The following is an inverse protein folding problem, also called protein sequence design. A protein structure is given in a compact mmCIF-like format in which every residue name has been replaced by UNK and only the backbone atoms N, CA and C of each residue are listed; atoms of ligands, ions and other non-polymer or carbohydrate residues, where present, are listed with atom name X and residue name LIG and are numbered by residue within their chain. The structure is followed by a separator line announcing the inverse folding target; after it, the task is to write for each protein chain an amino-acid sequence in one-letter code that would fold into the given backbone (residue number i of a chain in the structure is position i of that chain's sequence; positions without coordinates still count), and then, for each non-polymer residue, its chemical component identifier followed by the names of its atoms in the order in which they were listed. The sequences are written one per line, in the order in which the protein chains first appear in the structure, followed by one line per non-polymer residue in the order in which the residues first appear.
data_IF_326675971784
#
_entry.id   IF_326675971784
#
_cell.length_a   1.000
_cell.length_b   1.000
_cell.length_c   1.000
_cell.angle_alpha   90.00
_cell.angle_beta   90.00
_cell.angle_gamma   90.00
#
_symmetry.space_group_name_H-M   'P 1'
#
loop_
_entity.id
_entity.type
_entity.pdbx_description
1 polymer ?
#
# COMPACT_ATOMS: atom_id res chain seq x y z
N UNK A 1 -14.28 20.18 -3.79
CA UNK A 1 -13.17 20.65 -4.72
C UNK A 1 -11.51 20.39 -3.52
N UNK A 2 -11.62 19.28 -4.34
CA UNK A 2 -10.37 17.86 -3.69
C UNK A 2 -9.24 18.20 -4.67
N UNK A 3 -8.88 19.41 -4.36
CA UNK A 3 -7.92 19.78 -5.72
C UNK A 3 -6.13 19.87 -4.66
N UNK A 4 -5.28 19.92 -4.96
CA UNK A 4 -3.72 20.23 -4.72
C UNK A 4 -3.98 22.10 -4.48
N UNK A 5 -3.53 22.66 -3.72
CA UNK A 5 -3.17 23.73 -3.32
C UNK A 5 -4.23 24.57 -2.90
N UNK A 6 -5.62 23.71 -2.98
CA UNK A 6 -6.56 24.34 -1.35
C UNK A 6 -6.08 24.16 -0.53
N UNK A 7 -6.48 25.00 0.79
CA UNK A 7 -6.07 25.06 2.38
C UNK A 7 -6.80 23.43 3.34
N UNK A 8 -7.27 22.79 2.07
CA UNK A 8 -8.01 21.06 2.20
C UNK A 8 -7.10 20.61 1.43
N UNK A 9 -6.17 20.58 0.49
CA UNK A 9 -5.61 19.79 -0.30
C UNK A 9 -4.56 18.79 0.73
N UNK A 10 -4.90 16.97 0.26
CA UNK A 10 -4.32 16.42 1.19
C UNK A 10 -2.69 15.97 0.89
N UNK A 11 -2.24 16.55 0.20
CA UNK A 11 -0.89 16.56 -0.67
C UNK A 11 0.44 16.26 0.01
N UNK A 12 0.18 16.45 1.93
CA UNK A 12 1.43 16.03 2.70
C UNK A 12 2.16 15.09 3.06
N UNK A 13 1.74 13.88 2.07
CA UNK A 13 2.25 12.76 1.79
C UNK A 13 2.17 12.30 0.90
N UNK A 14 2.68 11.55 -0.05
CA UNK A 14 3.61 11.13 -0.93
C UNK A 14 4.25 9.82 -0.97
N UNK A 15 3.76 8.51 -1.68
CA UNK A 15 4.36 7.37 -1.69
C UNK A 15 5.88 7.47 -2.60
N UNK A 16 6.62 6.40 -2.45
CA UNK A 16 7.62 6.91 -2.89
C UNK A 16 7.44 5.90 -4.21
N UNK A 17 8.36 6.19 -5.24
CA UNK A 17 8.79 5.88 -6.70
C UNK A 17 8.72 4.50 -6.25
N UNK A 18 9.51 3.46 -5.93
CA UNK A 18 9.82 2.64 -5.27
C UNK A 18 8.45 1.74 -5.05
N UNK A 19 7.44 2.58 -3.88
CA UNK A 19 6.01 1.61 -4.16
C UNK A 19 5.64 2.20 -5.08
N UNK A 20 4.91 3.09 -5.35
CA UNK A 20 4.29 3.18 -7.35
C UNK A 20 4.54 2.09 -8.16
N UNK A 21 6.03 1.91 -8.41
CA UNK A 21 5.95 1.10 -8.96
C UNK A 21 6.24 -0.57 -8.51
N UNK A 22 6.20 -0.84 -7.76
CA UNK A 22 5.48 -2.07 -7.02
C UNK A 22 4.14 -2.26 -7.22
N UNK A 23 3.36 -1.10 -6.95
CA UNK A 23 1.70 -1.47 -6.90
C UNK A 23 1.29 -1.69 -8.33
N UNK A 24 2.41 -0.55 -9.26
CA UNK A 24 1.28 -0.63 -10.67
C UNK A 24 2.28 -1.66 -11.62
N UNK A 25 3.21 -2.19 -10.91
CA UNK A 25 3.69 -3.93 -11.67
C UNK A 25 2.28 -4.68 -12.17
N UNK A 26 1.18 -4.66 -11.53
CA UNK A 26 0.47 -5.42 -11.54
C UNK A 26 -1.02 -4.15 -11.95
N UNK A 27 -0.77 -4.01 -12.91
CA UNK A 27 -2.54 -2.94 -13.48
C UNK A 27 -3.50 -3.25 -13.08
N UNK A 28 -3.61 -5.04 -12.93
CA UNK A 28 -4.87 -5.21 -12.30
C UNK A 28 -5.44 -5.27 -11.13
N UNK A 29 -4.40 -4.87 -10.11
CA UNK A 29 -4.36 -4.61 -8.82
C UNK A 29 -5.17 -3.55 -8.79
N UNK A 30 -6.13 -3.60 -7.77
CA UNK A 30 -7.39 -3.29 -7.31
C UNK A 30 -6.97 -1.83 -6.50
N UNK A 31 -5.53 -2.08 -5.83
CA UNK A 31 -5.02 -0.97 -4.88
C UNK A 31 -4.21 -0.11 -6.14
N UNK A 32 -4.07 -0.17 -7.18
CA UNK A 32 -3.26 0.59 -8.34
C UNK A 32 -3.82 2.19 -8.02
N UNK A 33 -5.38 2.10 -7.72
CA UNK A 33 -6.29 3.62 -7.78
C UNK A 33 -5.47 4.28 -6.65
N UNK A 34 -4.84 3.74 -5.46
CA UNK A 34 -4.65 4.44 -4.99
C UNK A 34 -3.49 5.54 -4.97
N UNK A 35 -2.78 5.27 -6.40
CA UNK A 35 -2.01 6.55 -7.02
C UNK A 35 -3.11 7.21 -7.78
N UNK A 36 -3.26 8.36 -7.38
CA UNK A 36 -4.07 9.45 -8.57
C UNK A 36 -3.01 10.47 -8.99
N UNK A 37 -3.34 11.28 -10.57
CA UNK A 37 -2.42 11.43 -11.17
C UNK A 37 -3.23 12.92 -11.74
N UNK A 38 -2.92 14.26 -11.41
CA UNK A 38 -3.88 15.22 -12.04
C UNK A 38 -3.22 15.71 -13.44
N UNK A 39 -3.66 15.48 -14.17
CA UNK A 39 -3.55 15.94 -15.66
C UNK A 39 -3.58 17.93 -15.75
N UNK A 40 -4.42 18.20 -14.63
CA UNK A 40 -4.49 19.83 -14.61
C UNK A 40 -3.26 20.45 -13.84
N UNK A 41 -2.21 19.61 -13.50
CA UNK A 41 -1.35 20.00 -12.83
C UNK A 41 0.19 19.57 -13.32
N UNK A 42 0.17 18.44 -13.17
CA UNK A 42 1.73 17.56 -14.36
C UNK A 42 1.47 15.61 -13.61
N UNK A 43 0.99 15.06 -15.14
CA UNK A 43 0.63 13.88 -14.96
C UNK A 43 1.66 13.08 -14.32
N UNK A 44 2.88 13.21 -14.02
CA UNK A 44 4.26 12.75 -13.81
C UNK A 44 4.22 13.15 -12.37
N UNK A 45 2.89 14.04 -11.69
CA UNK A 45 3.12 13.88 -10.24
C UNK A 45 1.86 13.58 -9.49
N UNK A 46 2.19 11.68 -8.77
CA UNK A 46 1.27 11.34 -8.12
C UNK A 46 1.21 11.53 -6.86
N UNK A 47 -0.02 11.41 -6.28
CA UNK A 47 -0.43 11.56 -4.88
C UNK A 47 -0.98 10.08 -4.54
N UNK A 48 -1.53 10.12 -3.04
CA UNK A 48 -1.86 8.98 -2.34
C UNK A 48 -3.44 9.02 -2.09
N UNK A 49 -4.17 8.29 -2.64
CA UNK A 49 -5.83 8.48 -2.50
C UNK A 49 -6.31 7.09 -1.38
N UNK A 50 -5.68 6.89 -0.84
CA UNK A 50 -6.53 5.44 0.00
C UNK A 50 -7.07 6.38 1.12
N UNK A 51 -7.33 7.50 1.74
CA UNK A 51 -8.07 8.16 2.67
C UNK A 51 -8.85 8.81 1.90
N UNK A 52 -9.86 9.43 0.45
CA UNK A 52 -10.86 10.46 0.10
C UNK A 52 -11.86 10.68 1.31
N UNK A 53 -11.97 10.14 2.19
CA UNK A 53 -13.25 10.91 3.23
C UNK A 53 -14.41 9.82 2.45
N UNK A 54 -15.49 10.19 3.80
CA UNK A 54 -16.78 9.98 3.45
C UNK A 54 -17.20 9.90 1.64
N UNK A 55 -17.58 9.49 1.18
CA UNK A 55 -18.08 9.51 -0.37
C UNK A 55 -17.25 10.27 -1.07
N UNK A 56 -16.06 10.57 -0.81
CA UNK A 56 -14.41 11.20 -1.65
C UNK A 56 -14.70 12.48 -1.84
N UNK A 57 -15.49 13.20 -0.68
CA UNK A 57 -16.09 14.40 -0.94
C UNK A 57 -15.25 15.67 -0.18
N UNK A 58 -14.31 14.93 1.10
CA UNK A 58 -13.74 15.85 1.78
C UNK A 58 -12.61 14.55 2.84
N UNK A 59 -11.49 14.37 2.75
CA UNK A 59 -10.70 13.64 3.34
C UNK A 59 -10.51 14.05 5.04
N UNK A 60 -11.05 15.49 5.30
CA UNK A 60 -10.94 15.46 6.78
C UNK A 60 -12.14 14.38 7.58
N UNK A 61 -12.58 13.92 6.41
CA UNK A 61 -14.15 13.11 7.51
C UNK A 61 -13.67 11.60 7.59
N UNK A 62 -12.23 11.28 7.02
CA UNK A 62 -12.13 9.55 6.91
C UNK A 62 -11.81 9.34 8.39
N UNK A 63 -13.10 8.08 8.56
CA UNK A 63 -12.64 7.53 9.57
C UNK A 63 -10.87 6.95 9.83
N UNK A 64 -10.23 6.93 10.80
CA UNK A 64 -9.11 6.12 11.23
C UNK A 64 -9.84 4.13 10.83
N UNK A 65 -8.59 3.80 10.81
CA UNK A 65 -8.95 2.27 9.95
C UNK A 65 -7.71 1.54 11.90
N UNK A 66 -8.05 1.48 12.78
CA UNK A 66 -7.03 1.24 13.83
C UNK A 66 -6.77 -0.42 13.89
N UNK A 67 -7.67 -1.24 13.15
CA UNK A 67 -7.72 -2.68 12.60
C UNK A 67 -8.42 -3.37 11.52
N UNK A 68 -7.87 -4.09 10.90
CA UNK A 68 -8.54 -4.50 9.65
C UNK A 68 -8.61 -6.11 9.69
N UNK A 69 -9.54 -6.69 8.92
CA UNK A 69 -9.33 -7.97 8.52
C UNK A 69 -8.20 -8.93 7.95
N UNK A 70 -7.65 -7.75 6.53
CA UNK A 70 -6.90 -8.20 6.16
C UNK A 70 -5.64 -8.35 6.69
N UNK A 71 -5.34 -7.41 7.97
CA UNK A 71 -3.83 -7.24 8.75
C UNK A 71 -3.85 -9.12 9.62
N UNK A 72 -5.32 -9.27 9.87
CA UNK A 72 -5.43 -10.58 10.50
C UNK A 72 -4.93 -11.64 9.65
N UNK A 73 -5.61 -11.58 7.89
CA UNK A 73 -4.58 -12.56 7.52
C UNK A 73 -3.50 -12.63 7.20
N UNK A 74 -3.13 -11.48 7.09
CA UNK A 74 -1.36 -11.00 6.80
C UNK A 74 -0.56 -11.61 7.94
N UNK A 75 -0.96 -11.60 9.74
CA UNK A 75 -0.65 -11.67 10.58
C UNK A 75 -0.54 -13.17 10.29
N UNK A 76 -1.72 -13.71 10.28
CA UNK A 76 -1.92 -15.56 10.13
C UNK A 76 -0.83 -16.26 9.24
N UNK A 77 -0.84 -15.38 7.84
CA UNK A 77 0.03 -15.90 7.06
C UNK A 77 1.37 -15.84 7.48
N UNK A 78 2.11 -15.04 7.92
CA UNK A 78 3.20 -14.59 8.54
C UNK A 78 3.43 -15.62 9.55
N UNK A 79 2.71 -16.16 10.80
CA UNK A 79 2.78 -16.63 11.80
C UNK A 79 2.53 -18.07 11.70
N UNK A 80 1.83 -18.54 10.16
CA UNK A 80 1.80 -20.17 9.68
C UNK A 80 2.81 -19.96 8.82
N UNK A 81 3.29 -19.61 8.26
CA UNK A 81 4.94 -19.87 7.87
C UNK A 81 6.47 -19.76 8.63
N UNK A 82 6.37 -19.22 9.92
CA UNK A 82 7.35 -19.02 11.04
C UNK A 82 6.90 -20.25 12.04
N UNK A 83 6.12 -20.55 12.18
CA UNK A 83 5.44 -21.38 12.86
C UNK A 83 5.57 -22.86 12.71
N UNK A 84 4.94 -23.77 13.31
CA UNK A 84 4.08 -24.91 13.12
C UNK A 84 2.93 -25.16 12.02
N UNK A 85 2.19 -24.44 11.63
CA UNK A 85 1.35 -25.12 10.80
C UNK A 85 1.92 -24.88 9.19
N UNK A 86 3.33 -23.97 8.72
CA UNK A 86 3.75 -24.54 7.42
C UNK A 86 3.65 -23.60 6.35
N UNK A 87 4.28 -24.11 5.43
CA UNK A 87 3.78 -23.60 4.01
C UNK A 87 2.55 -22.98 3.27
N UNK A 88 1.74 -24.42 3.36
CA UNK A 88 0.36 -24.33 2.80
C UNK A 88 -0.76 -24.23 3.69
N UNK A 89 -0.75 -23.42 4.49
CA UNK A 89 -1.55 -23.46 5.31
C UNK A 89 -1.46 -21.69 5.20
N UNK A 90 -0.06 -20.86 5.47
CA UNK A 90 0.27 -19.41 5.02
C UNK A 90 -0.22 -19.17 3.50
N UNK A 91 0.05 -20.18 2.71
CA UNK A 91 -0.25 -19.76 1.38
C UNK A 91 -2.03 -19.82 1.46
N UNK A 92 -2.29 -20.18 2.11
CA UNK A 92 -3.90 -19.91 1.60
C UNK A 92 -4.43 -18.59 2.40
N UNK A 93 -3.67 -18.16 3.63
CA UNK A 93 -3.93 -16.55 4.07
C UNK A 93 -3.50 -15.81 3.52
N UNK A 94 -2.19 -15.97 2.90
CA UNK A 94 -1.70 -14.62 1.60
C UNK A 94 -2.75 -14.43 0.42
N UNK A 95 -3.00 -15.74 -0.77
CA UNK A 95 -3.58 -16.07 -1.69
C UNK A 95 -5.11 -15.31 -1.17
N UNK A 96 -5.34 -15.43 -0.24
CA UNK A 96 -6.97 -14.76 -0.06
C UNK A 96 -6.81 -13.41 -0.08
N UNK A 97 -5.76 -13.15 0.42
CA UNK A 97 -5.95 -10.95 -0.10
C UNK A 97 -5.13 -10.81 -1.15
N UNK A 98 -4.10 -11.54 -1.82
CA UNK A 98 -4.13 -11.34 -3.63
C UNK A 98 -5.38 -11.60 -4.22
N UNK A 99 -6.11 -12.32 -3.85
CA UNK A 99 -7.06 -12.71 -4.94
C UNK A 99 -8.46 -11.95 -4.74
N UNK A 100 -8.47 -11.38 -3.42
CA UNK A 100 -8.56 -10.18 -2.95
C UNK A 100 -9.02 -8.52 -4.05
N UNK A 101 -7.25 -8.52 -4.15
CA UNK A 101 -6.91 -7.63 -4.51
C UNK A 101 -6.45 -7.58 -6.41
N UNK A 102 -6.89 -8.74 -6.79
CA UNK A 102 -6.21 -8.64 -8.48
C UNK A 102 -7.40 -10.73 -8.31
N UNK A 103 -8.27 -10.79 -9.09
CA UNK A 103 -8.87 -11.90 -8.59
C UNK A 103 -8.65 -13.19 -9.57
N UNK A 104 -7.88 -12.86 -10.67
CA UNK A 104 -6.89 -13.43 -11.73
C UNK A 104 -5.48 -13.81 -11.56
N UNK A 105 -5.20 -13.26 -10.62
CA UNK A 105 -3.20 -13.82 -9.70
C UNK A 105 -3.78 -15.26 -9.76
N UNK A 106 -2.49 -16.02 -9.80
CA UNK A 106 -2.73 -17.12 -9.91
C UNK A 106 -1.95 -17.71 -8.12
N UNK A 107 -2.30 -18.64 -7.74
CA UNK A 107 -2.23 -18.86 -5.97
C UNK A 107 -0.37 -19.37 -6.58
N UNK A 108 -0.03 -18.41 -5.42
CA UNK A 108 1.78 -18.54 -4.83
C UNK A 108 1.56 -19.67 -3.74
N UNK A 109 2.78 -20.11 -3.39
CA UNK A 109 3.15 -20.83 -2.20
C UNK A 109 4.18 -19.88 -1.03
N UNK A 110 3.74 -19.23 0.00
CA UNK A 110 3.85 -18.37 0.98
C UNK A 110 5.53 -18.15 0.88
N UNK A 111 5.95 -17.05 0.91
CA UNK A 111 7.60 -16.64 1.25
C UNK A 111 7.52 -15.90 2.43
N UNK A 112 8.54 -15.57 3.20
CA UNK A 112 8.59 -14.25 3.98
C UNK A 112 8.55 -12.83 3.00
N UNK A 113 9.26 -13.04 1.95
CA UNK A 113 9.66 -11.94 1.20
C UNK A 113 8.05 -11.55 0.12
N UNK A 114 7.38 -12.89 -0.11
CA UNK A 114 5.76 -12.72 -0.55
C UNK A 114 4.36 -11.95 0.34
N UNK A 115 4.80 -12.08 1.49
CA UNK A 115 3.93 -11.97 2.88
C UNK A 115 4.31 -10.39 3.26
N UNK A 116 5.81 -10.22 2.89
CA UNK A 116 6.41 -8.68 3.17
C UNK A 116 5.89 -7.89 2.02
N UNK A 117 6.17 -8.36 0.52
CA UNK A 117 5.52 -7.31 -0.22
C UNK A 117 4.21 -7.34 -0.30
N UNK A 118 3.41 -8.02 -0.28
CA UNK A 118 1.87 -8.28 0.28
C UNK A 118 1.19 -7.21 1.29
N UNK A 119 2.12 -7.34 2.34
CA UNK A 119 1.56 -6.46 3.67
C UNK A 119 2.43 -5.12 3.21
N UNK A 120 3.37 -4.54 2.03
CA UNK A 120 3.31 -3.05 1.71
C UNK A 120 3.18 -2.66 1.09
N UNK A 121 1.75 -3.84 -0.23
CA UNK A 121 0.95 -3.20 -0.90
C UNK A 121 0.00 -3.09 0.05
N UNK A 122 -0.76 -4.19 0.63
CA UNK A 122 -1.89 -3.49 1.06
C UNK A 122 -2.12 -2.97 2.24
N UNK A 123 -1.03 -2.54 2.96
CA UNK A 123 -1.19 -1.55 4.56
C UNK A 123 -0.63 -0.39 4.60
N UNK A 124 0.25 -0.11 3.08
CA UNK A 124 0.62 1.37 2.84
C UNK A 124 -0.60 2.29 3.24
N UNK A 125 0.27 4.05 4.05
CA UNK A 125 -0.06 4.55 5.05
C UNK A 125 -1.17 4.18 6.56
N UNK A 126 -1.21 3.41 6.55
CA UNK A 126 -1.65 2.77 7.94
C UNK A 126 -0.92 2.34 9.35
N UNK A 127 0.81 3.16 9.32
CA UNK A 127 1.59 2.67 10.19
C UNK A 127 2.47 1.65 10.11
N UNK A 128 2.41 0.63 9.16
CA UNK A 128 3.06 -0.81 9.92
C UNK A 128 4.56 -1.00 8.89
N UNK A 129 4.51 -0.17 7.98
CA UNK A 129 6.41 -0.65 6.98
C UNK A 129 7.60 -0.27 8.35
N UNK A 130 7.51 0.99 9.08
CA UNK A 130 8.51 0.98 9.75
C UNK A 130 8.57 -0.16 10.73
N UNK A 131 7.63 -0.25 11.19
CA UNK A 131 8.00 -1.35 12.50
C UNK A 131 7.89 -2.78 11.60
N UNK A 132 7.28 -2.96 10.17
CA UNK A 132 7.65 -4.44 9.96
C UNK A 132 9.98 -4.52 9.52
N UNK A 133 9.80 -3.28 9.10
CA UNK A 133 11.67 -3.58 8.97
C UNK A 133 12.37 -3.74 10.41
N UNK A 134 12.06 -2.75 11.21
CA UNK A 134 12.57 -3.16 12.34
C UNK A 134 12.38 -4.32 13.39
N UNK A 135 11.26 -4.90 13.21
CA UNK A 135 10.84 -6.48 14.02
C UNK A 135 12.09 -7.84 13.10
N UNK A 136 11.79 -7.20 12.10
CA UNK A 136 12.60 -8.25 10.92
C UNK A 136 13.67 -7.93 10.76
N UNK A 137 14.29 -7.03 11.55
CA UNK A 137 15.93 -6.62 11.09
C UNK A 137 16.64 -6.34 10.07
N UNK A 138 15.32 -5.81 9.06
CA UNK A 138 15.90 -5.61 7.76
C UNK A 138 16.21 -3.83 7.60
N UNK A 139 17.18 -3.45 7.20
CA UNK A 139 16.98 -2.35 6.33
C UNK A 139 16.61 -1.23 5.60
N UNK A 140 16.29 -0.16 5.97
CA UNK A 140 15.41 0.98 5.21
C UNK A 140 16.41 1.66 4.46
N UNK A 141 16.19 1.48 2.74
CA UNK A 141 16.83 2.18 1.56
C UNK A 141 15.53 3.27 1.44
N UNK A 142 15.91 4.32 1.40
CA UNK A 142 15.47 5.09 0.05
C UNK A 142 16.53 5.42 -0.67
N UNK A 143 16.31 5.56 -2.23
CA UNK A 143 17.44 5.58 -3.12
C UNK A 143 17.36 7.33 -3.50
N UNK A 144 18.19 8.16 -3.71
CA UNK A 144 17.89 8.92 -4.26
C UNK A 144 17.02 9.09 -5.88
N UNK A 145 17.34 8.18 -6.43
CA UNK A 145 16.36 7.89 -7.73
C UNK A 145 14.60 7.90 -7.13
N UNK A 146 14.52 6.98 -6.28
CA UNK A 146 12.96 7.30 -5.67
C UNK A 146 12.63 8.45 -5.34
N UNK A 147 13.27 9.78 -6.32
CA UNK A 147 12.03 11.01 -6.86
C UNK A 147 11.40 11.61 -5.45
N UNK A 148 11.91 13.20 -5.43
CA UNK A 148 10.73 13.82 -4.98
C UNK A 148 10.09 14.15 -6.22
N UNK A 149 8.86 13.82 -6.50
CA UNK A 149 7.92 13.66 -7.42
C UNK A 149 6.94 14.80 -6.91
N UNK A 150 7.40 15.86 -6.47
CA UNK A 150 6.11 16.74 -5.64
C UNK A 150 5.48 17.66 -6.84
N UNK A 151 3.83 18.16 -6.62
CA UNK A 151 3.67 19.14 -6.84
C UNK A 151 4.31 20.27 -6.11
N UNK A 152 5.03 21.11 -6.41
CA UNK A 152 5.21 22.33 -6.21
C UNK A 152 3.93 23.14 -6.87
N UNK A 153 3.49 23.98 -5.97
CA UNK A 153 2.86 24.94 -5.80
C UNK A 153 4.02 25.90 -6.55
N UNK A 154 3.35 26.99 -7.57
CA UNK A 154 3.58 28.22 -7.86
C UNK A 154 3.05 29.36 -7.47
#
# INVERSE_FOLDING_TARGET
NLWHGAPSAGASLIPTVSWINLIQSDPNDIRAQFVRTDSQYDATKAWFNKFPGNGGVNFRYNNPKVLRLSEAYLIAAEGALKGSAGATVASGYLNTIRKRANPNVADVVATDDLIQIERRKELVGEGHRFFDQMRLGKSITRLDSDGHNFAESA
#
